data_IF_337428509261
#
_entry.id   IF_337428509261
#
_cell.length_a   1.000
_cell.length_b   1.000
_cell.length_c   1.000
_cell.angle_alpha   90.00
_cell.angle_beta   90.00
_cell.angle_gamma   90.00
#
_symmetry.space_group_name_H-M   'P 1'
#
loop_
_entity.id
_entity.type
_entity.pdbx_description
1 polymer ?
#
# COMPACT_ATOMS: atom_id res chain seq x y z
N UNK A 1 20.81 7.01 -1.77
CA UNK A 1 19.58 8.24 -2.28
C UNK A 1 18.64 7.93 -3.08
N UNK A 2 18.38 7.16 -3.77
CA UNK A 2 16.97 7.02 -4.47
C UNK A 2 16.23 5.74 -3.60
N UNK A 3 16.60 5.19 -2.42
CA UNK A 3 15.89 4.68 -1.71
C UNK A 3 15.07 6.16 -0.67
N UNK A 4 15.89 6.28 -0.29
CA UNK A 4 15.12 7.90 0.45
C UNK A 4 14.33 8.86 -0.10
N UNK A 5 14.83 9.01 -1.50
CA UNK A 5 13.69 9.79 -2.42
C UNK A 5 12.57 8.78 -2.31
N UNK A 6 12.52 7.52 -2.50
CA UNK A 6 11.52 6.57 -2.73
C UNK A 6 10.67 6.79 -1.43
N UNK A 7 11.37 6.86 -0.75
CA UNK A 7 10.68 6.69 0.57
C UNK A 7 10.01 8.24 1.29
N UNK A 8 10.54 9.42 0.66
CA UNK A 8 10.18 10.62 0.96
C UNK A 8 8.96 10.88 0.15
N UNK A 9 8.80 10.36 -0.96
CA UNK A 9 7.85 10.20 -1.99
C UNK A 9 6.61 9.91 -1.69
N UNK A 10 6.75 8.63 -1.24
CA UNK A 10 5.79 7.63 -0.69
C UNK A 10 4.90 8.36 0.62
N UNK A 11 6.00 8.58 1.65
CA UNK A 11 5.45 9.49 2.83
C UNK A 11 5.21 10.59 2.80
N UNK A 12 6.15 11.62 2.00
CA UNK A 12 5.76 12.89 2.24
C UNK A 12 4.44 13.38 1.51
N UNK A 13 3.91 12.79 1.03
CA UNK A 13 2.59 13.33 0.40
C UNK A 13 1.44 13.42 1.34
N UNK A 14 1.41 14.15 2.61
CA UNK A 14 1.10 15.05 3.86
C UNK A 14 -0.44 15.39 3.61
N UNK A 15 0.39 16.48 3.10
CA UNK A 15 -0.12 17.44 2.41
C UNK A 15 -1.33 17.42 1.07
N UNK A 16 -1.23 16.24 0.21
CA UNK A 16 -1.94 16.19 -0.45
C UNK A 16 -3.11 14.94 0.13
N UNK A 17 -2.51 14.50 1.18
CA UNK A 17 -3.74 13.54 2.02
C UNK A 17 -4.56 14.54 2.68
N UNK A 18 -4.55 14.92 3.66
CA UNK A 18 -4.93 16.29 4.42
C UNK A 18 -5.86 17.10 3.07
N UNK A 19 -5.41 17.63 2.13
CA UNK A 19 -5.95 18.91 1.45
C UNK A 19 -7.00 17.73 0.58
N UNK A 20 -6.92 16.82 -0.27
CA UNK A 20 -8.22 15.85 -0.53
C UNK A 20 -8.76 15.89 0.32
N UNK A 21 -8.75 14.58 1.63
CA UNK A 21 -9.41 14.69 2.63
C UNK A 21 -10.31 15.66 3.69
N UNK A 22 -9.75 16.57 3.53
CA UNK A 22 -10.66 17.89 3.75
C UNK A 22 -11.59 18.82 2.47
N UNK A 23 -10.96 18.32 1.46
CA UNK A 23 -11.67 19.18 0.77
C UNK A 23 -13.45 17.89 0.35
N UNK A 24 -12.81 16.35 0.07
CA UNK A 24 -13.75 15.75 -0.37
C UNK A 24 -14.81 14.85 0.67
N UNK A 25 -14.07 14.83 2.30
CA UNK A 25 -14.35 13.97 3.21
C UNK A 25 -14.78 14.36 4.52
N UNK A 26 -14.58 15.77 4.60
CA UNK A 26 -15.22 16.46 6.00
C UNK A 26 -15.96 16.55 6.23
N UNK A 27 -17.08 16.26 5.71
CA UNK A 27 -18.47 15.89 6.30
C UNK A 27 -18.27 14.22 7.01
N UNK A 28 -17.61 13.63 6.28
CA UNK A 28 -17.40 11.84 6.39
C UNK A 28 -16.19 11.62 7.33
N UNK A 29 -15.93 11.87 8.45
CA UNK A 29 -14.87 11.21 9.23
C UNK A 29 -14.50 10.24 9.26
N UNK A 30 -15.40 8.92 9.20
CA UNK A 30 -14.91 7.17 9.09
C UNK A 30 -14.32 7.23 7.85
N UNK A 31 -14.69 7.86 6.44
CA UNK A 31 -14.32 7.76 5.08
C UNK A 31 -12.77 8.85 5.56
N UNK A 32 -13.01 9.81 5.93
CA UNK A 32 -11.52 10.09 6.03
C UNK A 32 -10.47 9.54 6.29
N UNK A 33 -10.71 9.03 7.62
CA UNK A 33 -9.70 7.64 8.44
C UNK A 33 -9.51 6.50 7.31
N UNK A 34 -10.27 6.05 6.73
CA UNK A 34 -10.49 4.88 6.23
C UNK A 34 -9.41 5.59 5.03
N UNK A 35 -9.46 6.60 4.24
CA UNK A 35 -8.90 7.06 3.23
C UNK A 35 -7.61 7.42 3.76
N UNK A 36 -7.05 7.86 4.47
CA UNK A 36 -5.74 8.21 5.33
C UNK A 36 -4.77 6.42 5.33
N UNK A 37 -5.57 6.08 6.02
CA UNK A 37 -4.99 4.85 6.50
C UNK A 37 -4.55 3.97 4.78
N UNK A 38 -5.54 3.76 3.83
CA UNK A 38 -5.54 3.01 2.49
C UNK A 38 -3.99 4.22 1.87
N UNK A 39 -4.11 5.69 2.40
CA UNK A 39 -2.56 6.35 1.45
C UNK A 39 -1.66 6.14 1.89
N UNK A 40 -1.15 6.13 3.41
CA UNK A 40 -0.40 5.79 4.29
C UNK A 40 0.14 4.40 4.76
N UNK A 41 -0.70 3.40 3.66
CA UNK A 41 0.01 1.74 3.68
C UNK A 41 0.66 1.56 2.28
N UNK A 42 1.79 2.17 2.29
CA UNK A 42 2.35 1.42 0.87
C UNK A 42 2.19 -0.33 0.49
N UNK A 43 2.07 -0.37 -0.52
CA UNK A 43 1.99 -1.75 -1.00
C UNK A 43 3.47 -2.60 -0.93
N UNK A 44 3.26 -3.73 -0.19
CA UNK A 44 4.82 -4.36 -0.29
C UNK A 44 4.65 -5.38 -0.87
N UNK A 45 3.75 -5.95 -1.96
CA UNK A 45 3.73 -7.21 -2.73
C UNK A 45 3.59 -7.31 -4.46
N UNK A 46 2.23 -6.60 -4.69
CA UNK A 46 1.31 -6.66 -6.18
C UNK A 46 1.94 -5.67 -7.25
N UNK A 47 2.69 -4.31 -6.56
CA UNK A 47 3.53 -3.26 -7.37
C UNK A 47 4.37 -4.04 -8.42
N UNK A 48 5.54 -5.02 -7.80
CA UNK A 48 6.41 -5.80 -8.67
C UNK A 48 5.91 -6.31 -9.91
N UNK A 49 4.69 -7.16 -9.99
CA UNK A 49 4.13 -6.85 -11.74
C UNK A 49 3.94 -6.02 -12.26
N UNK A 50 3.32 -4.96 -12.09
CA UNK A 50 2.83 -3.67 -12.58
C UNK A 50 4.23 -3.21 -13.10
N UNK A 51 5.33 -3.01 -11.98
CA UNK A 51 7.17 -2.63 -12.35
C UNK A 51 7.77 -3.41 -13.73
N UNK A 52 7.10 -5.23 -13.48
CA UNK A 52 7.85 -5.81 -14.49
C UNK A 52 7.06 -5.73 -15.41
N UNK A 53 6.26 -5.54 -15.66
CA UNK A 53 5.22 -5.17 -16.99
C UNK A 53 5.42 -4.08 -17.79
N UNK A 54 6.09 -2.68 -16.74
CA UNK A 54 6.36 -1.59 -17.44
C UNK A 54 8.26 -1.42 -17.52
N UNK A 55 8.76 -2.81 -17.17
CA UNK A 55 10.41 -2.94 -17.39
C UNK A 55 11.19 -1.67 -16.96
N UNK A 56 10.48 -1.84 -15.70
CA UNK A 56 11.04 -1.03 -14.76
C UNK A 56 12.40 -1.74 -13.56
N UNK A 57 12.71 -1.37 -12.75
CA UNK A 57 13.93 -2.11 -11.93
C UNK A 57 13.45 -2.56 -10.99
N UNK A 58 12.63 -3.68 -10.96
CA UNK A 58 12.60 -4.54 -9.94
C UNK A 58 13.02 -5.18 -9.11
N UNK A 59 14.55 -5.35 -9.38
CA UNK A 59 15.39 -5.17 -7.80
C UNK A 59 15.37 -4.52 -7.20
N UNK A 60 15.16 -3.06 -7.62
CA UNK A 60 14.92 -1.90 -6.81
C UNK A 60 14.36 -1.86 -5.81
N UNK A 61 12.90 -2.23 -6.38
CA UNK A 61 11.70 -2.32 -6.16
C UNK A 61 11.39 -3.04 -4.97
N UNK A 62 11.86 -4.53 -5.14
CA UNK A 62 12.00 -5.66 -4.35
C UNK A 62 12.78 -4.95 -2.77
N UNK A 63 13.93 -4.30 -3.27
CA UNK A 63 14.68 -4.06 -2.14
C UNK A 63 14.50 -2.98 -1.41
N UNK A 64 13.63 -2.26 -1.39
CA UNK A 64 12.68 -1.00 -0.69
C UNK A 64 11.72 -2.06 0.34
N UNK A 65 10.83 -2.84 -0.25
CA UNK A 65 9.71 -3.50 0.66
C UNK A 65 10.20 -3.95 1.81
N UNK A 66 11.11 -4.12 2.79
CA UNK A 66 11.50 -4.44 3.99
C UNK A 66 11.61 -2.86 4.55
N UNK A 67 11.89 -1.60 3.98
CA UNK A 67 11.78 -0.94 4.62
C UNK A 67 10.70 0.12 4.59
N UNK A 68 10.15 0.11 3.22
CA UNK A 68 7.76 0.45 3.11
C UNK A 68 7.60 -0.41 4.37
N UNK A 69 7.55 -1.84 4.61
CA UNK A 69 6.98 -2.68 5.78
C UNK A 69 7.20 -1.78 7.18
N UNK A 70 8.42 -1.60 7.73
CA UNK A 70 8.92 -1.02 8.70
C UNK A 70 8.30 0.40 9.22
N UNK A 71 8.40 1.13 7.86
CA UNK A 71 7.87 2.40 7.82
C UNK A 71 6.44 2.20 7.48
N UNK A 72 5.73 1.34 7.22
CA UNK A 72 4.39 1.59 7.62
C UNK A 72 4.01 1.16 8.87
N UNK A 73 4.58 0.67 9.51
CA UNK A 73 4.00 0.17 11.45
C UNK A 73 4.31 1.00 11.82
N UNK A 74 5.37 2.17 11.54
CA UNK A 74 5.63 3.24 12.23
C UNK A 74 5.44 4.75 12.11
N UNK A 75 4.91 4.30 11.10
CA UNK A 75 4.02 5.76 10.29
C UNK A 75 2.75 5.58 10.24
N UNK A 76 1.91 4.12 10.23
CA UNK A 76 0.79 4.33 10.09
C UNK A 76 0.15 4.82 11.89
N UNK A 77 0.37 4.95 12.68
CA UNK A 77 -0.08 5.30 13.79
C UNK A 77 0.18 6.67 14.46
N UNK A 78 0.98 7.14 13.92
CA UNK A 78 2.01 8.67 14.04
C UNK A 78 0.96 9.36 13.16
N UNK A 79 0.58 8.89 11.57
CA UNK A 79 -0.39 9.39 10.60
C UNK A 79 -1.55 9.94 11.08
N UNK A 80 -2.29 8.21 11.84
CA UNK A 80 -3.65 8.35 12.66
C UNK A 80 -3.42 9.29 13.65
N UNK A 81 -2.59 9.31 14.39
CA UNK A 81 -3.12 10.22 15.36
C UNK A 81 -3.13 11.93 15.20
N UNK A 82 -1.59 12.02 14.08
CA UNK A 82 -1.57 13.39 13.44
C UNK A 82 -3.03 13.69 12.52
N UNK A 83 -3.67 12.69 12.38
CA UNK A 83 -5.03 13.21 11.34
C UNK A 83 -6.45 12.59 12.43
N UNK A 84 -6.26 11.85 13.40
CA UNK A 84 -7.60 11.29 14.34
C UNK A 84 -7.49 12.50 15.18
N UNK A 85 -7.02 13.93 15.10
CA UNK A 85 -7.62 14.86 16.28
C UNK A 85 -9.02 15.28 15.50
N UNK A 86 -9.81 14.55 14.09
CA UNK A 86 -10.94 14.33 13.63
C UNK A 86 -11.47 13.54 14.88
N UNK A 87 -11.38 12.48 15.30
CA UNK A 87 -11.92 11.05 15.84
C UNK A 87 -11.63 11.45 17.50
N UNK A 88 -12.78 12.18 18.24
CA UNK A 88 -12.75 11.92 19.62
C UNK A 88 -12.53 11.08 20.35
N UNK A 89 -12.47 9.44 19.65
CA UNK A 89 -13.05 8.83 20.83
C UNK A 89 -12.34 6.93 20.32
N UNK A 90 -10.76 7.05 19.44
CA UNK A 90 -9.93 6.10 19.40
C UNK A 90 -8.87 5.43 20.63
N UNK A 91 -9.37 4.64 21.41
CA UNK A 91 -8.29 4.29 22.66
C UNK A 91 -7.01 4.24 21.23
N UNK A 92 -5.77 5.22 21.56
CA UNK A 92 -4.81 5.09 20.87
C UNK A 92 -4.24 3.64 21.14
N UNK A 93 -4.44 2.84 22.16
CA UNK A 93 -3.76 1.70 22.61
C UNK A 93 -4.62 0.36 21.68
N UNK A 94 -5.78 0.77 21.35
CA UNK A 94 -5.98 -0.66 20.78
C UNK A 94 -5.63 -0.98 19.03
N UNK A 95 -5.46 0.89 18.53
CA UNK A 95 -4.97 0.59 17.34
C UNK A 95 -3.30 0.71 17.66
N UNK A 96 -2.54 0.43 18.52
CA UNK A 96 -1.45 0.25 18.63
C UNK A 96 -1.22 -1.82 18.87
N UNK A 97 -2.00 -2.27 19.52
CA UNK A 97 -2.26 -3.39 19.67
C UNK A 97 -2.72 -4.26 18.43
N UNK A 98 -3.48 -3.70 17.31
CA UNK A 98 -3.54 -4.34 16.02
C UNK A 98 -2.57 -4.46 15.56
N UNK A 99 -1.89 -3.40 15.13
CA UNK A 99 -1.08 -3.31 14.49
C UNK A 99 0.22 -4.36 14.65
N UNK A 100 0.31 -4.05 16.16
CA UNK A 100 1.11 -5.59 16.98
C UNK A 100 0.87 -6.95 16.60
N UNK A 101 -0.70 -7.42 16.77
CA UNK A 101 -0.92 -8.50 16.30
C UNK A 101 -1.26 -8.60 14.57
N UNK A 102 -1.23 -7.92 14.13
CA UNK A 102 -1.34 -8.33 12.92
C UNK A 102 -0.53 -7.87 11.45
N UNK A 103 0.88 -7.31 12.30
CA UNK A 103 1.82 -7.28 12.03
C UNK A 103 3.25 -7.50 12.39
N UNK A 104 3.58 -7.14 13.50
CA UNK A 104 4.69 -7.56 14.29
C UNK A 104 4.97 -8.94 14.62
N UNK A 105 3.64 -9.55 15.34
CA UNK A 105 3.51 -10.93 16.02
C UNK A 105 3.67 -11.89 14.35
N UNK A 106 2.96 -11.78 13.33
CA UNK A 106 3.85 -12.53 12.28
C UNK A 106 5.01 -12.29 11.72
N UNK A 107 5.67 -10.86 11.63
CA UNK A 107 7.19 -10.68 11.68
C UNK A 107 7.96 -11.35 12.60
N UNK A 108 7.87 -11.41 14.07
CA UNK A 108 8.64 -12.01 15.01
C UNK A 108 8.26 -13.43 14.59
N UNK A 109 7.59 -14.41 14.28
CA UNK A 109 6.65 -15.59 14.18
C UNK A 109 7.89 -16.12 12.91
N UNK A 110 8.32 -15.44 11.95
CA UNK A 110 8.52 -15.71 10.91
C UNK A 110 10.14 -15.25 11.14
N UNK A 111 10.38 -14.65 11.36
CA UNK A 111 11.87 -14.58 12.24
C UNK A 111 12.31 -15.74 13.14
N UNK A 112 11.70 -16.28 14.00
CA UNK A 112 11.68 -17.17 15.07
C UNK A 112 11.78 -18.83 14.34
N UNK A 113 11.28 -18.68 12.96
CA UNK A 113 11.02 -19.98 12.69
C UNK A 113 12.69 -19.82 11.39
N UNK A 114 12.80 -18.92 11.11
CA UNK A 114 14.08 -18.76 10.85
C UNK A 114 15.23 -19.00 11.70
N UNK A 115 15.31 -18.53 12.17
CA UNK A 115 16.24 -18.78 13.40
C UNK A 115 16.51 -20.16 14.01
N UNK A 116 15.06 -21.00 14.58
CA UNK A 116 14.91 -22.45 14.63
C UNK A 116 15.60 -23.18 13.32
N UNK A 117 14.74 -22.88 12.47
CA UNK A 117 15.58 -23.61 11.39
C UNK A 117 17.22 -23.65 11.04
N UNK A 118 17.68 -22.39 11.27
CA UNK A 118 19.12 -22.57 11.46
C UNK A 118 19.74 -23.06 12.74
N UNK A 119 19.61 -22.81 13.44
CA UNK A 119 19.71 -23.73 14.82
C UNK A 119 19.82 -24.83 14.83
N UNK A 120 18.57 -25.64 14.10
CA UNK A 120 18.49 -27.33 13.70
C UNK A 120 18.81 -27.85 12.82
N UNK A 121 19.69 -26.53 11.55
CA UNK A 121 20.70 -27.64 10.83
C UNK A 121 20.03 -27.69 9.66
N UNK A 122 18.49 -26.94 9.81
CA UNK A 122 18.03 -27.21 8.51
C UNK A 122 17.46 -26.19 7.47
N UNK A 123 18.92 -25.32 7.93
CA UNK A 123 19.21 -23.95 6.66
C UNK A 123 18.70 -24.29 4.78
N UNK A 124 19.30 -25.06 4.74
CA UNK A 124 18.61 -25.88 3.55
C UNK A 124 17.65 -26.59 3.08
N UNK A 125 16.69 -26.67 4.05
CA UNK A 125 15.27 -27.01 4.09
C UNK A 125 14.42 -25.77 3.55
N UNK A 126 15.27 -24.86 4.64
CA UNK A 126 14.04 -23.39 4.26
C UNK A 126 14.56 -22.70 3.29
N UNK A 127 15.81 -22.14 2.47
CA UNK A 127 16.38 -22.29 1.38
C UNK A 127 15.90 -22.95 0.36
N UNK A 128 15.67 -24.30 -0.19
CA UNK A 128 15.51 -24.82 -0.98
C UNK A 128 13.88 -25.73 -0.86
N UNK A 129 13.51 -25.37 -0.21
CA UNK A 129 12.03 -25.87 -0.08
C UNK A 129 10.55 -24.44 0.59
N UNK A 130 10.97 -24.25 1.79
CA UNK A 130 10.11 -23.08 2.16
C UNK A 130 10.08 -21.92 1.09
N UNK A 131 11.06 -21.03 1.26
CA UNK A 131 11.25 -20.13 0.81
C UNK A 131 10.63 -20.17 -0.58
N UNK A 132 11.08 -20.88 -1.80
CA UNK A 132 10.73 -21.37 -2.87
C UNK A 132 9.13 -21.33 -2.87
N UNK A 133 8.55 -22.09 -1.44
CA UNK A 133 7.18 -22.48 -1.65
C UNK A 133 6.72 -21.24 -1.76
N UNK A 134 6.86 -20.58 -0.77
CA UNK A 134 5.84 -19.81 -0.26
C UNK A 134 6.03 -18.55 -1.44
N UNK A 135 7.15 -17.79 -2.04
CA UNK A 135 7.34 -17.35 -3.04
C UNK A 135 6.28 -17.62 -4.37
N UNK A 136 5.86 -18.78 -4.90
CA UNK A 136 5.45 -19.40 -5.64
C UNK A 136 3.60 -19.04 -5.26
N UNK A 137 3.37 -19.50 -3.91
CA UNK A 137 2.44 -19.47 -3.18
C UNK A 137 2.11 -17.80 -2.96
N UNK A 138 2.46 -16.82 -3.24
CA UNK A 138 2.44 -15.88 -2.46
C UNK A 138 1.17 -15.02 -3.51
N UNK A 139 1.15 -15.44 -4.62
CA UNK A 139 0.30 -15.43 -5.74
C UNK A 139 -1.06 -15.71 -4.85
N UNK A 140 -1.38 -16.64 -4.94
CA UNK A 140 -2.59 -17.41 -4.26
C UNK A 140 -3.04 -17.02 -3.11
N UNK A 141 -2.18 -16.80 -2.26
CA UNK A 141 -2.62 -16.41 -0.84
C UNK A 141 -2.80 -14.79 -0.87
N UNK A 142 -2.24 -14.02 -1.86
CA UNK A 142 -2.95 -12.65 -1.87
C UNK A 142 -4.30 -12.91 -2.60
N UNK A 143 -4.13 -13.26 -4.04
CA UNK A 143 -5.56 -13.52 -4.81
C UNK A 143 -6.98 -14.26 -3.15
N UNK A 144 -6.21 -14.88 -2.29
CA UNK A 144 -7.18 -15.86 -1.48
C UNK A 144 -7.57 -14.12 -0.17
N UNK A 145 -6.46 -13.26 -0.04
CA UNK A 145 -6.83 -12.09 0.63
C UNK A 145 -7.91 -11.18 -0.22
N UNK A 146 -7.75 -11.05 -1.03
CA UNK A 146 -8.15 -10.03 -2.10
C UNK A 146 -9.73 -10.54 -1.74
N UNK A 147 -9.88 -12.01 -2.07
CA UNK A 147 -10.88 -12.67 -2.06
C UNK A 147 -11.90 -12.63 -1.01
N UNK A 148 -11.18 -12.72 0.47
CA UNK A 148 -11.35 -12.85 1.96
C UNK A 148 -12.44 -11.44 2.13
N UNK A 149 -11.42 -10.03 1.40
CA UNK A 149 -11.47 -8.73 2.06
C UNK A 149 -13.01 -8.32 1.37
N UNK A 150 -13.19 -8.57 0.06
CA UNK A 150 -14.26 -8.37 -0.73
C UNK A 150 -15.29 -9.44 -0.96
N UNK A 151 -15.14 -10.48 -0.01
CA UNK A 151 -16.59 -11.44 0.31
C UNK A 151 -16.65 -11.00 1.85
N UNK A 152 -16.12 -10.83 2.74
CA UNK A 152 -16.74 -9.78 4.49
C UNK A 152 -17.18 -8.57 4.22
N UNK A 153 -17.22 -7.55 3.00
CA UNK A 153 -17.35 -5.96 2.92
C UNK A 153 -18.26 -6.13 1.59
N UNK A 154 -18.91 -7.40 1.03
CA UNK A 154 -19.31 -6.96 -0.65
C UNK A 154 -20.91 -6.94 -0.56
N UNK A 155 -21.32 -7.11 0.27
CA UNK A 155 -22.93 -7.16 0.88
C UNK A 155 -22.82 -5.12 1.26
N UNK A 156 -21.93 -4.85 1.69
CA UNK A 156 -22.19 -3.61 2.43
C UNK A 156 -21.85 -2.52 1.47
N UNK A 157 -20.86 -3.05 0.43
CA UNK A 157 -20.38 -2.52 -0.79
C UNK A 157 -21.39 -1.88 -1.79
N UNK A 158 -22.57 -3.15 -1.92
CA UNK A 158 -23.09 -3.28 -2.93
C UNK A 158 -24.42 -1.99 -2.41
N UNK A 159 -24.65 -2.31 -1.22
CA UNK A 159 -25.73 -1.23 -0.29
C UNK A 159 -25.26 0.34 -0.19
N UNK A 160 -23.83 0.42 -0.36
CA UNK A 160 -23.52 1.75 -0.14
C UNK A 160 -22.68 2.16 -1.49
N UNK A 161 -22.88 2.46 -2.64
CA UNK A 161 -22.76 2.18 -4.36
C UNK A 161 -22.20 3.93 -4.06
N UNK A 162 -23.18 4.81 -3.64
CA UNK A 162 -22.68 6.12 -3.33
C UNK A 162 -21.12 6.78 -2.57
N UNK A 163 -20.49 5.51 -1.39
CA UNK A 163 -20.01 6.11 -1.62
C UNK A 163 -18.06 5.62 -2.49
N UNK A 164 -18.64 4.74 -3.06
CA UNK A 164 -17.54 4.58 -4.06
C UNK A 164 -17.42 6.08 -5.02
N UNK A 165 -18.50 6.73 -5.40
CA UNK A 165 -18.04 7.67 -6.25
C UNK A 165 -17.50 9.10 -5.37
N UNK A 166 -18.09 9.04 -4.07
CA UNK A 166 -17.33 9.92 -2.95
C UNK A 166 -16.01 9.54 -3.01
N UNK A 167 -15.68 8.59 -2.77
CA UNK A 167 -14.23 8.12 -3.01
C UNK A 167 -13.34 8.26 -4.20
N UNK A 168 -14.02 7.70 -5.59
CA UNK A 168 -13.79 7.90 -6.55
C UNK A 168 -12.70 8.66 -6.95
N UNK A 169 -13.19 9.73 -6.34
CA UNK A 169 -12.50 11.65 -7.07
C UNK A 169 -11.34 11.77 -6.06
N UNK A 170 -11.45 11.18 -4.82
CA UNK A 170 -9.74 11.83 -4.01
C UNK A 170 -8.73 10.83 -4.42
N UNK A 171 -9.60 9.37 -4.45
CA UNK A 171 -8.49 8.44 -4.83
C UNK A 171 -7.73 8.53 -6.32
N UNK A 172 -8.26 9.23 -6.90
CA UNK A 172 -7.82 8.97 -8.66
C UNK A 172 -7.15 10.10 -8.54
N UNK A 173 -7.40 11.58 -7.92
CA UNK A 173 -6.69 12.83 -8.61
C UNK A 173 -5.04 12.42 -7.05
N UNK A 174 -5.30 11.53 -6.10
CA UNK A 174 -3.99 11.35 -5.36
C UNK A 174 -3.23 10.67 -6.69
N UNK A 175 -3.31 9.35 -7.22
CA UNK A 175 -2.65 8.92 -7.81
C UNK A 175 -2.33 9.29 -9.40
N UNK A 176 -3.07 10.71 -9.37
CA UNK A 176 -2.30 11.40 -11.05
C UNK A 176 -1.41 12.36 -10.24
N UNK A 177 -1.72 13.09 -9.04
CA UNK A 177 -0.80 14.16 -8.50
C UNK A 177 0.48 13.37 -8.10
N UNK A 178 0.26 11.99 -7.52
CA UNK A 178 1.69 11.51 -6.99
C UNK A 178 2.35 10.69 -8.52
N UNK A 179 1.67 10.34 -9.53
CA UNK A 179 2.19 9.71 -10.60
C UNK A 179 2.95 11.53 -11.24
N UNK A 180 2.75 11.88 -11.24
CA UNK A 180 3.15 13.18 -12.00
C UNK A 180 4.22 13.66 -11.30
N UNK A 181 4.11 13.73 -9.39
CA UNK A 181 5.18 14.54 -8.86
C UNK A 181 6.33 13.05 -8.93
N UNK A 182 5.95 11.69 -8.93
CA UNK A 182 7.23 10.28 -9.49
C UNK A 182 8.25 11.00 -10.52
N UNK A 183 7.42 11.10 -11.87
CA UNK A 183 7.98 11.49 -13.13
C UNK A 183 8.31 13.03 -12.96
N UNK A 184 8.28 13.67 -12.22
CA UNK A 184 9.49 15.06 -11.96
C UNK A 184 9.98 15.01 -11.27
N UNK A 185 9.95 14.02 -10.11
CA UNK A 185 11.02 14.35 -9.49
C UNK A 185 12.50 13.31 -9.82
N UNK A 186 11.68 12.15 -10.63
CA UNK A 186 12.70 11.26 -11.60
C UNK A 186 13.69 12.19 -12.40
N UNK A 187 12.49 13.03 -13.37
CA UNK A 187 13.28 13.96 -13.83
C UNK A 187 14.45 14.51 -13.32
N UNK A 188 14.18 14.96 -12.11
CA UNK A 188 14.62 15.99 -11.58
C UNK A 188 15.95 15.81 -10.91
N UNK A 189 16.42 14.38 -10.96
CA UNK A 189 17.16 13.52 -10.36
C UNK A 189 17.82 12.40 -11.19
N UNK A 190 17.68 13.10 -12.51
CA UNK A 190 18.12 12.57 -13.64
C UNK A 190 17.84 10.77 -13.59
N UNK A 191 17.19 10.24 -12.72
CA UNK A 191 16.89 8.73 -12.91
C UNK A 191 16.79 8.28 -14.10
N UNK A 192 17.49 6.94 -13.98
CA UNK A 192 16.94 5.66 -15.58
C UNK A 192 15.45 5.63 -15.56
N UNK A 193 15.47 5.17 -16.97
CA UNK A 193 13.62 4.73 -17.03
C UNK A 193 13.57 3.60 -16.19
N UNK A 194 14.45 3.05 -15.57
CA UNK A 194 13.68 1.93 -15.19
C UNK A 194 13.84 1.78 -13.59
N UNK A 195 14.24 3.00 -13.28
CA UNK A 195 14.22 3.61 -11.73
C UNK A 195 12.79 4.76 -11.78
N UNK A 196 13.17 5.24 -12.42
CA UNK A 196 11.68 6.07 -12.40
C UNK A 196 10.32 5.77 -12.74
N UNK A 197 10.55 4.38 -13.55
CA UNK A 197 8.84 3.08 -13.04
C UNK A 197 9.05 2.35 -12.01
N UNK A 198 9.87 2.15 -11.67
CA UNK A 198 10.32 1.47 -9.63
C UNK A 198 9.53 2.80 -8.64
N UNK A 199 10.07 4.35 -8.82
CA UNK A 199 9.58 5.21 -8.00
C UNK A 199 8.37 5.32 -8.41
N UNK A 200 7.91 5.80 -9.70
CA UNK A 200 6.08 5.80 -9.78
C UNK A 200 5.41 4.49 -9.28
N UNK A 201 5.83 3.22 -9.45
CA UNK A 201 4.98 1.94 -8.90
C UNK A 201 4.56 1.77 -7.52
N UNK A 202 6.45 1.92 -6.83
CA UNK A 202 6.15 2.09 -5.35
C UNK A 202 5.31 3.14 -5.23
N UNK A 203 5.06 4.32 -5.44
CA UNK A 203 5.15 5.50 -4.81
C UNK A 203 3.43 5.20 -4.86
N UNK A 204 2.87 4.87 -6.15
CA UNK A 204 1.51 4.45 -5.87
C UNK A 204 0.28 3.33 -5.23
N UNK A 205 1.30 2.48 -5.22
CA UNK A 205 0.41 1.29 -4.74
C UNK A 205 0.37 1.01 -3.29
N UNK A 206 -1.01 0.54 -2.71
CA UNK A 206 -0.96 0.52 -1.53
C UNK A 206 -1.56 -1.13 -0.90
N UNK A 207 -0.99 -0.89 0.28
CA UNK A 207 -1.25 -2.28 1.00
C UNK A 207 -2.92 -2.32 2.01
N UNK A 208 -3.69 -2.18 1.35
CA UNK A 208 -5.19 -2.09 1.87
C UNK A 208 -6.08 -3.64 2.26
N UNK A 209 -4.89 -4.37 1.98
CA UNK A 209 -5.56 -6.03 2.84
C UNK A 209 -4.95 -5.71 4.47
N UNK A 210 -3.80 -5.26 4.30
CA UNK A 210 -3.34 -5.30 6.10
C UNK A 210 -4.01 -4.11 6.59
N UNK A 211 -4.14 -2.74 5.90
CA UNK A 211 -4.67 -1.27 6.54
C UNK A 211 -6.15 -1.99 7.14
N UNK A 212 -6.91 -3.09 5.82
CA UNK A 212 -8.25 -3.49 6.50
C UNK A 212 -8.34 -4.29 7.89
N UNK A 213 -7.34 -5.55 7.72
CA UNK A 213 -7.21 -5.83 8.96
C UNK A 213 -6.92 -5.59 10.34
N UNK A 214 -5.89 -4.77 10.40
CA UNK A 214 -6.14 -3.12 11.26
C UNK A 214 -7.58 -2.75 11.72
N UNK A 215 -8.20 -1.83 10.69
CA UNK A 215 -8.94 -1.17 10.91
C UNK A 215 -10.24 -1.97 11.40
N UNK A 216 -10.74 -3.47 11.25
CA UNK A 216 -11.60 -4.25 11.07
C UNK A 216 -11.66 -4.27 12.77
N UNK A 217 -9.92 -4.61 13.26
CA UNK A 217 -9.80 -4.95 15.11
C UNK A 217 -9.71 -3.87 15.54
N UNK A 218 -9.32 -2.46 14.93
CA UNK A 218 -9.42 -1.21 15.87
C UNK A 218 -10.68 -0.36 15.50
N UNK A 219 -11.26 -0.57 14.54
CA UNK A 219 -12.80 0.46 14.55
C UNK A 219 -13.73 -0.74 13.93
N UNK A 220 -14.17 -1.70 14.97
CA UNK A 220 -15.41 -2.64 15.02
C UNK A 220 -16.53 -1.68 14.93
N UNK A 221 -16.84 -0.80 15.58
CA UNK A 221 -18.25 -0.03 15.53
C UNK A 221 -18.26 0.70 13.82
N UNK A 222 -17.21 0.78 13.04
CA UNK A 222 -16.93 2.14 11.99
C UNK A 222 -17.01 1.57 10.62
N UNK A 223 -17.78 0.31 10.03
CA UNK A 223 -18.07 -0.40 8.58
C UNK A 223 -17.37 0.60 7.91
N UNK A 224 -17.71 2.01 7.65
CA UNK A 224 -17.11 2.73 6.66
C UNK A 224 -15.83 3.10 6.71
N UNK A 225 -15.03 2.97 7.63
CA UNK A 225 -13.21 2.79 7.61
C UNK A 225 -13.32 1.71 6.73
N UNK A 226 -13.22 0.32 6.89
CA UNK A 226 -13.32 -0.91 6.41
C UNK A 226 -13.74 -0.91 4.59
N UNK A 227 -15.02 -0.22 4.28
CA UNK A 227 -15.00 0.03 3.27
C UNK A 227 -14.30 0.74 2.40
N UNK A 228 -13.90 2.00 3.21
CA UNK A 228 -12.94 2.84 2.22
C UNK A 228 -11.96 2.18 1.71
N UNK A 229 -11.26 0.95 2.07
CA UNK A 229 -10.04 0.27 2.23
C UNK A 229 -10.45 -1.42 1.45
N UNK A 230 -11.66 -1.44 1.18
CA UNK A 230 -12.04 -2.55 0.40
C UNK A 230 -12.52 -1.73 -1.53
N UNK A 231 -13.08 -0.55 -1.48
CA UNK A 231 -12.77 0.25 -2.44
C UNK A 231 -11.27 0.48 -3.01
N UNK A 232 -10.22 0.56 -2.14
CA UNK A 232 -9.06 0.96 -2.53
C UNK A 232 -8.54 0.38 -3.72
N UNK A 233 -8.40 -0.83 -3.72
CA UNK A 233 -8.18 -1.71 -4.67
C UNK A 233 -9.17 -1.95 -6.06
N UNK A 234 -10.31 -1.55 -5.91
CA UNK A 234 -11.42 -1.46 -6.73
C UNK A 234 -11.01 -0.63 -7.89
N UNK A 235 -9.92 0.59 -7.49
CA UNK A 235 -9.50 1.66 -8.37
C UNK A 235 -7.76 2.10 -8.25
N UNK A 236 -7.53 0.97 -7.49
CA UNK A 236 -5.84 1.20 -7.56
C UNK A 236 -5.36 0.60 -8.54
N UNK A 237 -6.05 -1.17 -8.65
CA UNK A 237 -5.38 -2.02 -9.72
C UNK A 237 -5.59 -1.58 -11.43
N UNK A 238 -6.70 -1.27 -11.67
CA UNK A 238 -6.55 -1.09 -12.78
C UNK A 238 -6.11 0.17 -13.38
N UNK A 239 -5.95 1.60 -12.00
CA UNK A 239 -4.82 2.71 -11.90
C UNK A 239 -3.09 2.20 -12.68
N UNK A 240 -2.86 1.44 -11.73
CA UNK A 240 -1.49 0.78 -12.10
C UNK A 240 -1.46 -0.05 -13.16
N UNK A 241 -2.69 -0.69 -13.51
CA UNK A 241 -2.89 -1.16 -15.25
C UNK A 241 -2.35 -0.31 -15.70
N UNK A 242 -3.31 1.36 -16.06
CA UNK A 242 -2.92 1.69 -16.84
C UNK A 242 -1.76 2.81 -16.83
N UNK A 243 -1.54 3.15 -15.68
CA UNK A 243 0.00 3.46 -15.44
C UNK A 243 1.12 2.65 -15.95
N UNK A 244 1.24 1.51 -16.01
CA UNK A 244 1.95 0.87 -16.65
C UNK A 244 2.11 0.82 -18.18
N UNK A 245 1.22 1.46 -18.35
CA UNK A 245 1.31 1.07 -20.12
C UNK A 245 1.54 2.63 -20.89
N UNK A 246 1.43 3.67 -19.65
CA UNK A 246 1.33 4.72 -19.95
C UNK A 246 2.89 5.06 -19.86
N UNK A 247 3.77 4.49 -18.84
CA UNK A 247 5.23 4.59 -18.88
C UNK A 247 5.84 3.84 -19.91
N UNK A 248 4.94 2.63 -20.75
CA UNK A 248 5.76 1.96 -21.72
C UNK A 248 5.69 2.99 -22.94
N UNK A 249 5.00 3.65 -23.39
CA UNK A 249 4.58 4.68 -24.18
C UNK A 249 5.71 5.95 -24.06
N UNK A 250 5.59 6.49 -22.80
CA UNK A 250 6.89 7.61 -22.49
C UNK A 250 8.42 6.74 -22.65
N UNK A 251 8.15 5.32 -22.46
CA UNK A 251 9.51 4.56 -23.36
C UNK A 251 9.97 4.62 -24.75
N UNK A 252 8.61 4.31 -25.21
CA UNK A 252 9.10 4.74 -26.76
C UNK A 252 9.55 5.73 -27.40
N UNK A 253 8.60 6.89 -27.07
CA UNK A 253 8.87 8.12 -27.05
C UNK A 253 10.21 8.83 -26.90
N UNK A 254 10.84 7.99 -26.04
CA UNK A 254 12.14 8.13 -25.53
C UNK A 254 13.29 7.71 -26.42
N UNK A 255 13.03 6.39 -26.95
CA UNK A 255 13.63 5.57 -28.14
C UNK A 255 14.22 6.30 -29.56
N UNK A 256 12.54 7.34 -29.82
CA UNK A 256 12.80 7.69 -30.87
C UNK A 256 13.11 9.57 -30.95
N UNK A 257 13.64 9.71 -29.79
CA UNK A 257 13.76 11.28 -29.91
C UNK A 257 15.23 11.52 -29.55
#
# INVERSE_FOLDING_TARGET
MLEQVLLLTSYGHLYSLGGLGALFLSDHPALWVGFIMLMVTPCTDWYLIFTEIAKGNVALSTAILPVNLILQVLLLPIYLFLFAGVMKTVAVFVLVESIVIVIVLPFILAHATKFIMNKMKKAETLENKLIPFFSSAQIVFLSLAIVAMFASQGKYLLQNMNVVLLLLVPVLLFFIINFLLGQFIGRMMHLSYKDTVSLSLTTLARNSPVALAIAVTAFPDEPLIALALVIGPLIELPVLACVSQVLLLIKKKRQYA
#
